data_IF_655790339650
#
_entry.id   IF_655790339650
#
_cell.length_a   1.000
_cell.length_b   1.000
_cell.length_c   1.000
_cell.angle_alpha   90.00
_cell.angle_beta   90.00
_cell.angle_gamma   90.00
#
_symmetry.space_group_name_H-M   'P 1'
#
loop_
_entity.id
_entity.type
_entity.pdbx_description
1 polymer ?
#
# COMPACT_ATOMS: atom_id res chain seq x y z
N UNK A 1 -34.23 8.76 53.22
CA UNK A 1 -34.19 8.00 52.15
C UNK A 1 -32.72 8.12 51.47
N UNK A 2 -32.03 7.28 51.44
CA UNK A 2 -30.50 7.52 50.70
C UNK A 2 -30.88 7.16 49.31
N UNK A 3 -31.35 8.08 48.20
CA UNK A 3 -31.06 7.70 46.60
C UNK A 3 -29.59 7.62 46.21
N UNK A 4 -29.21 6.26 46.04
CA UNK A 4 -27.83 5.82 45.59
C UNK A 4 -28.27 6.07 43.50
N UNK A 5 -27.88 6.76 43.11
CA UNK A 5 -27.51 6.98 42.29
C UNK A 5 -26.71 6.09 41.62
N UNK A 6 -26.72 5.02 40.92
CA UNK A 6 -25.72 4.59 40.34
C UNK A 6 -25.15 5.12 39.15
N UNK A 7 -24.39 5.70 38.93
CA UNK A 7 -23.58 6.46 37.86
C UNK A 7 -23.10 5.08 36.76
N UNK A 8 -23.76 4.44 35.83
CA UNK A 8 -23.60 3.75 34.66
C UNK A 8 -22.33 4.23 34.15
N UNK A 9 -20.84 4.07 34.60
CA UNK A 9 -19.72 4.62 33.99
C UNK A 9 -20.08 3.43 32.28
N UNK A 10 -20.33 3.88 31.83
CA UNK A 10 -20.05 3.21 30.13
C UNK A 10 -18.92 3.11 29.97
N UNK A 11 -17.94 2.67 29.75
CA UNK A 11 -16.77 2.18 29.47
C UNK A 11 -17.28 2.08 28.08
N UNK A 12 -17.17 3.13 27.49
CA UNK A 12 -16.81 3.07 25.71
C UNK A 12 -15.69 2.18 25.28
N UNK A 13 -16.17 1.17 25.19
CA UNK A 13 -14.64 0.36 24.12
C UNK A 13 -14.79 1.17 23.22
N UNK A 14 -13.91 1.45 23.22
CA UNK A 14 -13.32 1.77 21.91
C UNK A 14 -12.45 0.87 21.22
N UNK A 15 -13.13 -0.38 20.93
CA UNK A 15 -12.37 -1.47 20.21
C UNK A 15 -11.24 -0.24 18.94
N UNK A 16 -9.88 -0.05 19.19
CA UNK A 16 -9.13 0.03 18.49
C UNK A 16 -8.73 -0.65 17.55
N UNK A 17 -9.56 -1.14 16.56
CA UNK A 17 -9.24 -2.36 15.57
C UNK A 17 -8.38 -1.50 14.95
N UNK A 18 -7.48 -2.00 15.01
CA UNK A 18 -5.76 -1.31 14.29
C UNK A 18 -6.42 -1.10 12.68
N UNK A 19 -5.98 0.20 13.21
CA UNK A 19 -6.77 1.10 11.68
C UNK A 19 -5.57 0.51 10.41
N UNK A 20 -5.48 0.05 9.76
CA UNK A 20 -4.90 0.42 8.59
C UNK A 20 -4.59 1.43 8.21
N UNK A 21 -2.90 1.51 8.30
CA UNK A 21 -2.09 2.70 8.10
C UNK A 21 -2.89 3.53 6.56
N UNK A 22 -3.88 4.61 6.99
CA UNK A 22 -4.50 5.40 6.13
C UNK A 22 -3.49 5.84 5.19
N UNK A 23 -2.81 5.55 3.68
CA UNK A 23 -2.02 5.89 2.91
C UNK A 23 -2.27 7.19 2.38
N UNK A 24 -0.99 8.22 2.49
CA UNK A 24 -1.09 9.31 1.73
C UNK A 24 0.16 9.35 0.34
N UNK A 25 -0.92 9.59 -1.03
CA UNK A 25 -0.42 9.35 -2.24
C UNK A 25 0.48 10.05 -2.71
N UNK A 26 0.50 11.72 -1.58
CA UNK A 26 1.81 12.59 -2.17
C UNK A 26 2.43 11.73 -1.89
N UNK A 27 2.67 10.93 -1.07
CA UNK A 27 3.78 10.69 -0.31
C UNK A 27 4.47 9.23 -0.84
N UNK A 28 3.52 8.78 -1.38
CA UNK A 28 3.85 7.37 -1.94
C UNK A 28 4.27 8.15 -3.30
N UNK A 29 4.23 8.70 -3.72
CA UNK A 29 4.24 9.65 -5.33
C UNK A 29 6.35 9.73 -4.90
N UNK A 30 6.27 10.32 -3.78
CA UNK A 30 7.77 10.80 -3.58
C UNK A 30 8.67 9.30 -3.71
N UNK A 31 8.72 8.64 -2.87
CA UNK A 31 8.51 6.89 -2.44
C UNK A 31 8.74 6.48 -3.84
N UNK A 32 8.44 6.67 -4.87
CA UNK A 32 7.50 5.91 -5.85
C UNK A 32 9.07 6.46 -7.07
N UNK A 33 8.95 8.14 -7.32
CA UNK A 33 10.28 8.52 -7.54
C UNK A 33 11.79 7.95 -7.33
N UNK A 34 11.57 8.32 -6.40
CA UNK A 34 12.94 7.95 -5.13
C UNK A 34 13.56 6.46 -5.76
N UNK A 35 12.54 5.37 -5.54
CA UNK A 35 12.85 3.92 -5.31
C UNK A 35 12.29 3.30 -6.10
N UNK A 36 11.20 3.14 -7.87
CA UNK A 36 10.80 2.73 -8.33
C UNK A 36 10.66 3.24 -9.69
N UNK A 37 11.10 4.47 -10.06
CA UNK A 37 10.58 5.54 -10.94
C UNK A 37 12.32 4.98 -12.36
N UNK A 38 13.18 4.49 -11.73
CA UNK A 38 13.84 4.18 -11.98
C UNK A 38 13.89 3.17 -13.13
N UNK A 39 13.22 1.84 -13.16
CA UNK A 39 12.59 1.09 -13.28
C UNK A 39 11.46 1.27 -13.91
N UNK A 40 10.38 1.61 -13.38
CA UNK A 40 8.85 1.45 -13.78
C UNK A 40 8.78 3.10 -14.84
N UNK A 41 7.85 3.12 -15.38
CA UNK A 41 6.86 4.35 -15.94
C UNK A 41 5.44 4.24 -14.64
N UNK A 42 5.09 5.14 -14.45
CA UNK A 42 3.86 5.53 -13.87
C UNK A 42 2.59 5.98 -14.58
N UNK A 43 3.07 6.87 -15.93
CA UNK A 43 1.80 7.78 -16.46
C UNK A 43 1.66 7.29 -17.70
N UNK A 44 2.51 6.67 -18.08
CA UNK A 44 2.94 6.13 -19.31
C UNK A 44 2.89 4.26 -19.62
N UNK A 45 2.64 4.07 -20.91
CA UNK A 45 2.48 2.33 -21.43
C UNK A 45 3.63 2.46 -21.64
N UNK A 46 4.80 2.96 -21.75
CA UNK A 46 6.04 2.73 -22.19
C UNK A 46 6.90 1.48 -21.46
N UNK A 47 6.99 0.53 -21.33
CA UNK A 47 8.01 -0.19 -21.00
C UNK A 47 9.84 0.56 -20.76
N UNK A 48 10.13 -0.12 -19.60
CA UNK A 48 11.37 0.51 -19.18
C UNK A 48 12.47 -0.73 -18.86
N UNK A 49 12.83 -1.10 -17.56
CA UNK A 49 13.47 -2.31 -17.17
C UNK A 49 12.58 -2.82 -16.55
N UNK A 50 11.52 -2.49 -16.34
CA UNK A 50 9.87 -3.33 -15.58
C UNK A 50 9.12 -2.67 -16.71
N UNK A 51 8.22 -3.89 -16.33
CA UNK A 51 6.57 -2.70 -16.86
C UNK A 51 6.11 -1.75 -16.13
N UNK A 52 5.45 -1.16 -17.03
CA UNK A 52 4.46 0.11 -16.85
C UNK A 52 3.48 -0.08 -15.73
N UNK A 53 3.47 0.70 -14.86
CA UNK A 53 2.45 0.32 -13.75
C UNK A 53 1.31 1.25 -13.65
N UNK A 54 0.87 2.16 -15.07
CA UNK A 54 -0.10 2.66 -15.35
C UNK A 54 -1.43 1.57 -15.76
N UNK A 55 -2.35 1.86 -14.88
CA UNK A 55 -3.87 0.98 -15.21
C UNK A 55 -3.25 -0.18 -13.36
N UNK A 56 -2.72 -0.02 -13.15
CA UNK A 56 -2.16 -1.26 -11.88
C UNK A 56 -2.96 -1.86 -11.46
N UNK A 57 -3.93 -1.48 -10.84
CA UNK A 57 -5.14 -1.91 -9.82
C UNK A 57 -6.33 -1.84 -10.57
N UNK A 58 -6.60 -1.88 -12.03
CA UNK A 58 -7.45 -1.89 -12.81
C UNK A 58 -7.27 -3.27 -13.41
N UNK A 59 -5.62 -3.49 -13.99
CA UNK A 59 -5.24 -5.10 -14.41
C UNK A 59 -6.28 -5.81 -13.30
N UNK A 60 -6.79 -7.10 -14.24
CA UNK A 60 -6.83 -8.52 -13.82
C UNK A 60 -5.40 -9.46 -12.68
N UNK A 61 -4.71 -9.55 -13.46
CA UNK A 61 -3.09 -10.17 -12.95
C UNK A 61 -1.60 -9.19 -12.93
N UNK A 62 -0.81 -9.59 -12.18
CA UNK A 62 0.26 -9.27 -12.25
C UNK A 62 0.89 -9.66 -14.01
N UNK A 63 1.44 -8.34 -14.63
CA UNK A 63 2.57 -8.81 -15.55
C UNK A 63 3.87 -10.23 -15.52
N UNK A 64 3.95 -10.00 -13.67
CA UNK A 64 5.21 -10.93 -13.74
C UNK A 64 5.02 -12.49 -13.33
N UNK A 65 3.79 -12.50 -12.63
CA UNK A 65 3.66 -13.94 -12.09
C UNK A 65 2.32 -14.02 -12.26
N UNK A 66 1.11 -13.57 -12.83
CA UNK A 66 -0.21 -13.70 -13.16
C UNK A 66 -0.60 -13.79 -11.87
N UNK A 67 -0.20 -13.48 -10.90
CA UNK A 67 -1.44 -13.62 -9.57
C UNK A 67 -2.51 -12.34 -9.80
N UNK A 68 -3.68 -12.42 -9.43
CA UNK A 68 -4.48 -11.22 -9.21
C UNK A 68 -3.71 -10.11 -8.89
N UNK A 69 -4.46 -9.07 -9.10
CA UNK A 69 -4.24 -7.69 -8.61
C UNK A 69 -4.99 -7.31 -7.16
N UNK A 70 -3.92 -7.31 -6.36
CA UNK A 70 -4.54 -7.07 -4.42
C UNK A 70 -3.53 -6.30 -4.07
N UNK A 71 -3.74 -5.31 -3.30
CA UNK A 71 -2.86 -4.75 -1.84
C UNK A 71 -1.83 -5.82 -1.74
N UNK A 72 -1.86 -6.94 -1.52
CA UNK A 72 -1.34 -7.91 -0.81
C UNK A 72 -0.33 -8.56 -1.61
N UNK A 73 -0.95 -8.92 -3.13
CA UNK A 73 0.00 -9.65 -4.19
C UNK A 73 1.08 -8.40 -4.77
N UNK A 74 0.38 -6.60 -4.57
CA UNK A 74 1.41 -6.16 -5.17
C UNK A 74 2.45 -5.93 -3.96
N UNK A 75 2.22 -5.52 -2.52
CA UNK A 75 2.92 -5.86 -1.64
C UNK A 75 4.01 -6.87 -1.64
N UNK A 76 3.35 -7.57 -1.93
CA UNK A 76 4.32 -9.40 -1.92
C UNK A 76 5.32 -8.89 -2.89
N UNK A 77 5.17 -8.57 -4.01
CA UNK A 77 5.95 -8.07 -4.86
C UNK A 77 7.02 -6.88 -4.93
N UNK A 78 6.52 -6.23 -4.17
CA UNK A 78 7.48 -4.78 -3.94
C UNK A 78 8.58 -5.98 -2.48
N UNK A 79 7.68 -6.58 -1.91
CA UNK A 79 8.68 -6.61 -0.37
C UNK A 79 9.82 -7.77 -0.89
N UNK A 80 9.45 -8.61 -1.55
CA UNK A 80 10.48 -10.20 -2.29
C UNK A 80 10.92 -9.31 -3.67
N UNK A 81 10.51 -8.87 -4.47
CA UNK A 81 10.73 -8.74 -5.71
C UNK A 81 11.08 -9.70 -6.60
N UNK A 82 12.13 -9.76 -7.54
CA UNK A 82 11.89 -11.36 -8.13
C UNK A 82 11.98 -10.50 -10.20
N UNK A 83 12.36 -11.61 -11.05
CA UNK A 83 12.78 -11.26 -12.35
C UNK A 83 13.39 -9.74 -12.31
N UNK A 84 14.28 -9.85 -12.16
CA UNK A 84 15.18 -8.18 -11.91
C UNK A 84 14.64 -7.58 -11.37
N UNK A 85 14.12 -7.49 -10.59
CA UNK A 85 13.05 -6.22 -9.84
C UNK A 85 13.92 -6.70 -7.94
N UNK A 86 14.64 -5.89 -7.39
CA UNK A 86 15.31 -6.29 -6.31
C UNK A 86 14.61 -6.00 -5.34
N UNK A 87 14.71 -6.75 -4.28
CA UNK A 87 13.36 -6.95 -2.98
C UNK A 87 13.75 -5.44 -1.71
N UNK A 88 12.41 -5.04 -1.43
CA UNK A 88 12.03 -3.87 -0.66
C UNK A 88 12.01 -4.23 0.41
N UNK A 89 12.06 -5.50 0.79
CA UNK A 89 12.00 -6.12 2.56
C UNK A 89 12.84 -5.19 3.29
N UNK A 90 12.32 -4.59 4.85
CA UNK A 90 13.13 -3.73 5.45
C UNK A 90 13.57 -2.22 5.28
N UNK A 91 13.18 -1.84 3.53
CA UNK A 91 13.73 -0.10 3.28
C UNK A 91 12.89 0.51 3.53
N UNK A 92 11.09 -0.11 3.92
CA UNK A 92 9.91 1.21 3.90
C UNK A 92 9.50 0.28 4.92
N UNK A 93 8.96 1.39 5.98
CA UNK A 93 8.06 1.07 7.24
C UNK A 93 7.07 0.85 6.69
N UNK A 94 5.94 0.36 7.65
CA UNK A 94 4.69 -0.27 7.54
C UNK A 94 3.96 1.43 6.98
N UNK A 95 4.06 1.94 7.29
CA UNK A 95 3.64 3.22 6.75
C UNK A 95 3.85 3.95 4.95
N UNK A 96 5.22 4.13 4.87
CA UNK A 96 5.91 4.06 3.37
C UNK A 96 4.74 3.30 2.69
N UNK A 97 4.92 1.64 3.37
CA UNK A 97 3.98 0.60 2.09
C UNK A 97 2.66 0.85 2.02
N UNK A 98 2.11 1.49 2.76
CA UNK A 98 0.79 2.43 2.86
C UNK A 98 0.49 3.28 1.89
N UNK A 99 1.24 4.56 1.77
CA UNK A 99 1.59 5.49 0.86
C UNK A 99 1.98 5.39 -0.10
N UNK A 100 2.94 4.41 -0.24
CA UNK A 100 2.75 3.90 -2.22
C UNK A 100 1.81 3.38 -2.64
N UNK A 101 1.26 2.00 -1.45
CA UNK A 101 0.16 1.43 -2.22
C UNK A 101 -0.93 3.01 -2.31
N UNK A 102 -1.35 3.78 -1.79
CA UNK A 102 -2.57 4.98 -1.95
C UNK A 102 -1.49 5.76 -3.26
N UNK A 103 -0.58 5.72 -3.50
CA UNK A 103 -0.55 6.11 -4.94
C UNK A 103 -0.81 5.31 -6.23
N UNK A 104 0.01 4.12 -6.19
CA UNK A 104 -0.23 3.19 -6.77
C UNK A 104 -1.58 2.95 -7.37
N UNK A 105 -2.69 2.85 -6.52
CA UNK A 105 -3.99 3.22 -6.91
C UNK A 105 -4.69 4.29 -8.03
N UNK A 106 -4.07 5.33 -7.43
CA UNK A 106 -4.14 6.24 -8.48
C UNK A 106 -4.03 6.37 -10.15
N UNK A 107 -3.18 5.31 -10.38
CA UNK A 107 -2.72 5.02 -12.00
C UNK A 107 -3.85 4.55 -12.51
#
# INVERSE_FOLDING_TARGET
MKRHLAISVLLGLSALLGVAATGDPAKGNELFDEQCAQCHHAYTEELKKGPSLKWLFIKEKLDSNGKPVSEATVLEKIEKGGNGMPPCKGSFSDQDKADLLAFLKTL
#
